data_IF_206883195114
#
_entry.id   IF_206883195114
#
_cell.length_a   1.000
_cell.length_b   1.000
_cell.length_c   1.000
_cell.angle_alpha   90.00
_cell.angle_beta   90.00
_cell.angle_gamma   90.00
#
_symmetry.space_group_name_H-M   'P 1'
#
loop_
_entity.id
_entity.type
_entity.pdbx_description
1 polymer ?
#
# COMPACT_ATOMS: atom_id res chain seq x y z
N UNK A 1 0.75 9.02 20.66
CA UNK A 1 2.04 8.61 19.92
C UNK A 1 2.08 9.95 19.36
N UNK A 2 3.69 9.83 19.39
CA UNK A 2 4.29 10.60 18.15
C UNK A 2 4.37 9.34 16.98
N UNK A 3 4.37 8.53 16.91
CA UNK A 3 4.41 7.63 15.73
C UNK A 3 3.68 6.62 15.74
N UNK A 4 3.09 6.02 14.56
CA UNK A 4 2.43 4.39 15.01
C UNK A 4 2.47 4.13 13.36
N UNK A 5 3.07 2.53 13.68
CA UNK A 5 3.53 2.17 12.42
C UNK A 5 3.01 0.68 12.07
N UNK A 6 2.85 0.41 10.79
CA UNK A 6 1.77 -0.41 10.50
C UNK A 6 2.65 -1.19 9.00
N UNK A 7 3.03 -2.02 9.66
CA UNK A 7 4.04 -2.98 8.16
C UNK A 7 3.27 -4.38 7.84
N UNK A 8 2.54 -4.46 6.72
CA UNK A 8 1.62 -5.40 6.19
C UNK A 8 0.43 -5.47 7.34
N UNK A 9 -0.59 -4.45 7.67
CA UNK A 9 -1.48 -4.59 9.07
C UNK A 9 -2.71 -3.78 8.46
N UNK A 10 -2.92 -3.27 7.37
CA UNK A 10 -4.26 -2.42 7.52
C UNK A 10 -4.97 -3.15 6.14
N UNK A 11 -3.98 -4.06 5.32
CA UNK A 11 -4.88 -5.10 4.62
C UNK A 11 -6.15 -5.86 5.53
N UNK A 12 -5.29 -6.51 6.59
CA UNK A 12 -6.02 -7.11 7.16
C UNK A 12 -7.00 -6.68 8.31
N UNK A 13 -7.23 -5.57 8.59
CA UNK A 13 -8.21 -5.26 9.10
C UNK A 13 -9.62 -5.19 9.00
N UNK A 14 -10.19 -5.84 10.17
CA UNK A 14 -11.91 -6.06 9.71
C UNK A 14 -12.48 -4.75 9.42
N UNK A 15 -12.71 -4.13 10.67
CA UNK A 15 -12.88 -2.34 10.49
C UNK A 15 -12.14 -1.21 10.01
N UNK A 16 -11.78 -0.89 9.05
CA UNK A 16 -10.83 -0.10 8.68
C UNK A 16 -11.35 1.13 9.09
N UNK A 17 -12.82 1.89 9.45
CA UNK A 17 -13.24 3.35 9.83
C UNK A 17 -12.60 3.22 11.51
N UNK A 18 -13.02 2.08 11.94
CA UNK A 18 -12.56 2.24 13.73
C UNK A 18 -11.75 1.97 13.83
N UNK A 19 -10.33 1.80 13.48
CA UNK A 19 -9.32 1.48 13.20
C UNK A 19 -8.46 3.09 12.87
N UNK A 20 -8.62 3.25 11.98
CA UNK A 20 -8.71 4.85 11.61
C UNK A 20 -8.71 6.17 12.60
N UNK A 21 -10.65 5.93 12.84
CA UNK A 21 -10.44 6.41 14.18
C UNK A 21 -9.78 6.94 15.27
N UNK A 22 -9.69 5.46 15.45
CA UNK A 22 -8.37 5.06 16.98
C UNK A 22 -7.03 5.53 16.65
N UNK A 23 -7.01 5.22 15.34
CA UNK A 23 -5.35 5.56 15.30
C UNK A 23 -5.08 7.08 15.25
N UNK A 24 -6.02 7.68 14.62
CA UNK A 24 -5.91 9.20 14.15
C UNK A 24 -6.08 10.23 15.83
N UNK A 25 -7.22 9.24 16.32
CA UNK A 25 -7.09 9.99 17.95
C UNK A 25 -5.99 9.68 19.28
N UNK A 26 -5.18 8.39 18.77
CA UNK A 26 -3.81 8.22 19.64
C UNK A 26 -2.95 9.22 19.24
N UNK A 27 -3.04 10.01 18.02
CA UNK A 27 -1.29 10.29 17.65
C UNK A 27 -1.80 12.00 18.78
N UNK A 28 -1.04 12.63 18.35
CA UNK A 28 -0.47 13.39 19.11
C UNK A 28 -0.42 14.73 17.63
N UNK A 29 -0.87 15.77 18.11
CA UNK A 29 -1.15 17.04 16.93
C UNK A 29 0.65 17.01 16.12
N UNK A 30 0.53 16.77 14.93
CA UNK A 30 1.43 16.63 14.46
C UNK A 30 2.12 15.27 14.08
N UNK A 31 1.39 14.41 15.04
CA UNK A 31 2.14 12.69 15.08
C UNK A 31 2.06 12.32 13.58
N UNK A 32 2.59 11.62 13.57
CA UNK A 32 2.70 10.57 12.08
C UNK A 32 2.57 9.18 12.06
N UNK A 33 1.88 8.74 11.13
CA UNK A 33 1.58 7.41 10.81
C UNK A 33 2.28 7.01 9.55
N UNK A 34 2.72 5.83 9.80
CA UNK A 34 3.86 5.30 8.71
C UNK A 34 3.45 3.78 8.34
N UNK A 35 2.98 3.55 6.83
CA UNK A 35 2.58 2.06 6.85
C UNK A 35 3.04 1.46 5.73
N UNK A 36 3.25 -0.12 5.22
CA UNK A 36 3.28 -0.93 4.28
C UNK A 36 1.90 -1.32 3.97
N UNK A 37 1.38 -2.10 2.66
CA UNK A 37 0.70 -2.82 2.44
C UNK A 37 0.62 -2.78 1.24
N UNK A 38 0.20 -4.19 0.39
CA UNK A 38 0.37 -4.86 -1.24
C UNK A 38 -0.12 -3.90 -2.06
N UNK A 39 0.09 -3.97 -2.97
CA UNK A 39 0.30 -3.00 -4.32
C UNK A 39 -1.17 -3.76 -4.98
N UNK A 40 -2.23 -3.32 -5.07
CA UNK A 40 -3.01 -3.82 -5.81
C UNK A 40 -3.32 -3.44 -7.39
N UNK A 41 -2.64 -2.31 -7.92
CA UNK A 41 -2.18 -2.23 -9.02
C UNK A 41 -1.22 -3.23 -9.53
N UNK A 42 -0.14 -3.51 -9.35
CA UNK A 42 0.62 -4.76 -9.76
C UNK A 42 -0.27 -5.49 -10.17
N UNK A 43 -1.56 -6.17 -9.91
CA UNK A 43 -2.36 -6.76 -10.67
C UNK A 43 -2.68 -7.02 -11.34
N UNK A 44 -2.31 -6.90 -12.83
CA UNK A 44 -2.28 -5.65 -14.39
C UNK A 44 -3.09 -5.92 -15.44
N UNK A 45 -3.43 -7.79 -15.22
CA UNK A 45 -4.93 -8.30 -16.01
C UNK A 45 -5.50 -9.17 -15.67
N UNK A 46 -7.00 -8.46 -15.46
CA UNK A 46 -8.52 -9.46 -15.36
C UNK A 46 -8.37 -10.20 -16.73
N UNK A 47 -8.50 -11.31 -16.66
CA UNK A 47 -9.03 -12.32 -15.47
C UNK A 47 -7.58 -12.88 -14.74
N UNK A 48 -6.60 -12.72 -15.04
CA UNK A 48 -5.12 -13.15 -14.48
C UNK A 48 -4.84 -12.41 -13.11
N UNK A 49 -5.79 -11.74 -12.93
CA UNK A 49 -5.95 -11.23 -11.20
C UNK A 49 -5.84 -12.69 -10.39
N UNK A 50 -7.13 -13.34 -10.55
CA UNK A 50 -7.63 -14.37 -9.44
C UNK A 50 -6.31 -15.34 -9.43
N UNK A 51 -5.40 -15.95 -10.34
CA UNK A 51 -4.20 -16.56 -10.34
C UNK A 51 -2.89 -15.53 -9.64
N UNK A 52 -2.89 -14.26 -9.23
CA UNK A 52 -1.78 -13.79 -8.56
C UNK A 52 -1.90 -14.16 -7.39
N UNK A 53 -0.45 -14.70 -6.53
CA UNK A 53 -0.59 -15.00 -4.91
C UNK A 53 -1.65 -13.84 -4.13
N UNK A 54 -0.94 -12.42 -4.20
CA UNK A 54 -1.95 -11.40 -3.60
C UNK A 54 -3.59 -11.45 -3.65
N UNK A 55 -3.77 -12.00 -5.10
CA UNK A 55 -5.72 -12.57 -4.95
C UNK A 55 -5.59 -13.50 -3.75
N UNK A 56 -4.77 -14.88 -4.51
CA UNK A 56 -5.22 -16.07 -3.74
C UNK A 56 -5.24 -15.66 -2.26
N UNK A 57 -4.14 -14.91 -1.83
CA UNK A 57 -4.49 -14.78 -0.17
C UNK A 57 -5.63 -13.90 0.01
N UNK A 58 -6.68 -14.11 -0.01
CA UNK A 58 -7.96 -13.52 -0.11
C UNK A 58 -8.63 -13.91 1.29
N UNK A 59 -9.80 -13.39 1.83
CA UNK A 59 -10.62 -13.43 3.13
C UNK A 59 -10.50 -14.54 3.12
N UNK A 60 -9.89 -15.53 4.58
CA UNK A 60 -9.86 -14.60 5.87
C UNK A 60 -8.95 -13.88 5.86
N UNK A 61 -7.62 -13.71 4.68
CA UNK A 61 -6.15 -13.22 4.92
C UNK A 61 -6.49 -12.17 4.70
N UNK A 62 -6.30 -11.89 3.61
CA UNK A 62 -6.85 -9.83 2.94
C UNK A 62 -8.20 -9.47 2.61
N UNK A 63 -8.15 -8.64 4.21
CA UNK A 63 -10.09 -8.31 4.02
C UNK A 63 -9.92 -6.98 2.77
N UNK A 64 -8.89 -6.19 2.97
CA UNK A 64 -8.94 -4.57 2.33
C UNK A 64 -7.65 -5.03 1.01
N UNK A 65 -7.52 -3.78 -0.15
CA UNK A 65 -7.15 -4.40 -1.47
C UNK A 65 -7.01 -2.91 -1.57
N UNK A 66 -5.34 -2.42 -1.69
CA UNK A 66 -5.33 -1.07 -1.68
C UNK A 66 -4.69 -0.51 -3.34
N UNK A 67 -4.84 0.33 -3.83
CA UNK A 67 -4.31 1.22 -4.62
C UNK A 67 -3.32 2.53 -4.46
N UNK A 68 -2.65 2.91 -4.90
CA UNK A 68 -1.67 4.30 -4.82
C UNK A 68 -3.16 5.12 -4.46
N UNK A 69 -4.28 5.26 -5.27
CA UNK A 69 -5.38 6.40 -5.14
C UNK A 69 -6.02 6.21 -4.01
N UNK A 70 -6.83 4.47 -3.70
CA UNK A 70 -7.70 4.38 -3.09
C UNK A 70 -7.34 4.68 -1.27
N UNK A 71 -5.74 3.60 -1.46
CA UNK A 71 -4.98 4.67 0.20
C UNK A 71 -5.14 5.89 0.41
N UNK A 72 -4.59 6.76 -0.22
CA UNK A 72 -4.48 8.02 -0.05
C UNK A 72 -5.76 8.40 0.22
N UNK A 73 -7.05 8.46 -0.45
CA UNK A 73 -8.19 8.60 0.05
C UNK A 73 -8.76 8.51 1.13
N UNK A 74 -8.82 7.17 2.02
CA UNK A 74 -8.51 6.72 3.22
C UNK A 74 -8.01 7.50 4.08
N UNK A 75 -6.84 7.93 3.63
CA UNK A 75 -6.09 8.80 4.73
C UNK A 75 -7.15 10.87 4.56
N UNK A 76 -7.29 10.76 3.53
CA UNK A 76 -7.75 12.00 3.27
C UNK A 76 -9.42 12.03 3.85
N UNK A 77 -9.79 11.56 3.80
CA UNK A 77 -11.18 11.11 4.75
C UNK A 77 -11.29 11.13 5.73
N UNK A 78 -10.15 11.03 6.72
CA UNK A 78 -9.78 10.85 8.39
C UNK A 78 -8.93 11.87 8.45
N UNK A 79 -8.87 13.21 7.56
CA UNK A 79 -8.13 14.35 7.76
C UNK A 79 -7.15 14.07 8.46
N UNK A 80 -6.04 13.57 7.88
CA UNK A 80 -4.73 13.27 7.53
C UNK A 80 -4.05 14.20 6.51
N UNK A 81 -2.87 15.03 6.53
CA UNK A 81 -2.15 15.86 5.83
C UNK A 81 -1.09 15.39 5.41
N UNK A 82 -0.27 15.83 4.46
CA UNK A 82 1.56 15.64 4.04
C UNK A 82 1.82 14.23 3.43
N UNK A 83 0.30 13.70 3.07
CA UNK A 83 0.35 12.03 3.04
C UNK A 83 1.45 12.02 1.20
N UNK A 84 2.56 11.48 1.58
CA UNK A 84 3.59 10.95 0.69
C UNK A 84 3.23 9.57 0.77
N UNK A 85 3.26 8.67 -0.58
CA UNK A 85 3.03 7.66 -1.07
C UNK A 85 4.37 7.38 -2.19
N UNK A 86 5.07 6.40 -1.58
CA UNK A 86 6.08 5.80 -2.62
C UNK A 86 5.88 4.37 -2.81
N UNK A 87 6.35 4.05 -4.12
CA UNK A 87 6.33 2.51 -4.83
C UNK A 87 7.86 1.96 -5.45
N UNK A 88 7.84 1.01 -4.81
CA UNK A 88 9.62 0.77 -5.43
C UNK A 88 9.19 0.73 -7.33
N UNK A 89 10.37 1.97 -7.53
CA UNK A 89 10.20 1.56 -9.10
C UNK A 89 11.04 0.74 -10.05
N UNK A 90 12.03 -0.06 -9.52
CA UNK A 90 13.00 -0.82 -10.20
C UNK A 90 12.61 -2.09 -9.43
N UNK A 91 12.73 -3.30 -10.27
CA UNK A 91 12.00 -5.22 -10.28
C UNK A 91 13.20 -5.35 -8.57
N UNK A 92 13.21 -6.21 -8.10
CA UNK A 92 14.55 -6.79 -7.30
C UNK A 92 15.37 -7.37 -8.02
N UNK A 93 16.46 -7.40 -8.13
CA UNK A 93 17.88 -8.20 -9.27
C UNK A 93 17.26 -9.63 -9.59
N UNK A 94 16.53 -10.43 -10.46
CA UNK A 94 16.31 -11.34 -10.48
C UNK A 94 16.55 -12.09 -11.69
N UNK A 95 18.22 -12.18 -12.16
CA UNK A 95 18.96 -12.52 -13.15
C UNK A 95 18.16 -13.58 -14.24
N UNK A 96 18.07 -14.68 -12.82
CA UNK A 96 17.36 -15.78 -13.90
C UNK A 96 15.98 -16.18 -14.40
N UNK A 97 14.70 -15.38 -13.95
CA UNK A 97 13.44 -14.69 -14.14
C UNK A 97 13.41 -14.14 -15.74
N UNK A 98 12.84 -14.71 -16.49
CA UNK A 98 12.16 -14.34 -17.65
C UNK A 98 11.79 -12.96 -17.32
N UNK A 99 11.09 -13.00 -16.24
CA UNK A 99 10.01 -11.69 -15.75
C UNK A 99 10.21 -10.27 -15.07
N UNK A 100 12.05 -10.60 -14.49
CA UNK A 100 12.97 -9.91 -14.53
C UNK A 100 13.35 -8.82 -15.30
N UNK A 101 13.92 -8.99 -16.76
CA UNK A 101 13.94 -8.43 -17.86
C UNK A 101 12.49 -7.47 -18.51
N UNK A 102 11.39 -8.06 -18.55
CA UNK A 102 9.95 -7.53 -19.09
C UNK A 102 9.93 -5.84 -17.72
N UNK A 103 10.22 -6.79 -16.73
CA UNK A 103 9.74 -5.14 -15.15
C UNK A 103 10.95 -4.39 -15.55
N UNK A 104 12.14 -4.81 -16.01
CA UNK A 104 13.21 -3.86 -16.35
C UNK A 104 12.74 -3.00 -16.95
N UNK A 105 12.69 -3.53 -18.11
CA UNK A 105 12.00 -2.56 -19.50
C UNK A 105 11.07 -1.66 -19.20
N UNK A 106 10.08 -2.30 -18.20
CA UNK A 106 8.94 -1.41 -17.95
C UNK A 106 9.57 -0.53 -16.94
N UNK A 107 10.37 -0.62 -15.95
CA UNK A 107 11.18 0.50 -15.04
C UNK A 107 11.53 1.67 -15.97
N UNK A 108 12.53 1.42 -17.14
CA UNK A 108 13.11 2.46 -17.91
C UNK A 108 12.20 3.03 -18.70
N UNK A 109 11.16 2.74 -18.60
CA UNK A 109 9.74 3.71 -19.29
C UNK A 109 8.82 4.16 -18.54
N UNK A 110 9.44 4.36 -16.92
CA UNK A 110 8.68 4.50 -15.76
C UNK A 110 7.00 3.78 -15.87
N UNK A 111 7.07 2.46 -16.14
CA UNK A 111 5.83 1.54 -16.17
C UNK A 111 5.85 1.07 -15.02
N UNK A 112 6.98 0.56 -14.45
CA UNK A 112 6.70 -0.39 -13.43
C UNK A 112 6.42 -0.14 -12.16
N UNK A 113 5.62 -0.60 -11.66
CA UNK A 113 5.10 -0.38 -10.26
C UNK A 113 5.49 -1.76 -8.83
N UNK A 114 5.72 -1.49 -8.36
CA UNK A 114 6.33 -2.29 -7.20
C UNK A 114 5.52 -3.13 -6.33
N UNK A 115 5.64 -4.22 -5.67
CA UNK A 115 4.73 -5.09 -5.00
C UNK A 115 3.70 -4.33 -3.93
N UNK A 116 4.94 -3.51 -3.49
CA UNK A 116 4.56 -2.95 -1.85
C UNK A 116 4.21 -0.88 -1.93
N UNK A 117 3.13 -0.78 -1.08
CA UNK A 117 2.77 0.63 -1.37
C UNK A 117 3.73 0.96 0.04
N UNK A 118 4.48 2.25 0.11
CA UNK A 118 4.75 2.69 0.80
C UNK A 118 4.27 4.75 1.85
N UNK A 119 3.51 4.47 2.65
CA UNK A 119 2.76 5.85 3.19
C UNK A 119 2.98 5.87 4.55
N UNK A 120 3.45 7.44 4.68
CA UNK A 120 3.70 8.56 5.50
C UNK A 120 2.59 9.74 5.30
N UNK A 121 1.83 10.01 6.37
CA UNK A 121 1.07 10.62 6.53
C UNK A 121 0.96 11.38 7.96
N UNK A 122 0.54 12.73 7.73
CA UNK A 122 0.75 13.61 9.10
C UNK A 122 -0.79 13.79 9.81
N UNK A 123 -1.28 13.66 11.23
CA UNK A 123 -2.59 13.97 11.96
C UNK A 123 -2.68 15.85 11.89
N UNK A 124 -3.06 16.14 11.21
CA UNK A 124 -3.80 17.60 11.54
C UNK A 124 -3.62 18.43 12.94
N UNK A 125 -3.10 19.12 12.80
CA UNK A 125 -3.17 20.07 14.30
C UNK A 125 -4.54 20.73 14.48
#
# INVERSE_FOLDING_TARGET
FDVIMLWEVIEHLQDLNVFMDLAYKKLKVNGRIILSTPNYNKIVNYPTREKDQLFQNEPPVHLNFFTITSIKNVFYSFQFQNIKVRIKKYPYLELSKKRFYINFVKAIFNRYEGPTIYLEAIKKG
#
